data_IF_935834870195
#
_entry.id   IF_935834870195
#
_cell.length_a   1.000
_cell.length_b   1.000
_cell.length_c   1.000
_cell.angle_alpha   90.00
_cell.angle_beta   90.00
_cell.angle_gamma   90.00
#
_symmetry.space_group_name_H-M   'P 1'
#
loop_
_entity.id
_entity.type
_entity.pdbx_description
1 polymer ?
#
# COMPACT_ATOMS: atom_id res chain seq x y z
N UNK A 1 23.67 16.96 -1.88
CA UNK A 1 23.71 18.24 -2.31
C UNK A 1 22.27 18.91 -2.89
N UNK A 2 22.10 20.04 -2.60
CA UNK A 2 20.50 20.92 -3.14
C UNK A 2 20.69 21.30 -4.41
N UNK A 3 19.91 21.08 -5.47
CA UNK A 3 19.80 21.32 -6.49
C UNK A 3 18.32 21.92 -7.08
N UNK A 4 18.52 22.99 -7.86
CA UNK A 4 17.33 23.82 -8.00
C UNK A 4 17.05 22.92 -9.76
N UNK A 5 15.97 22.34 -9.03
CA UNK A 5 14.93 21.28 -9.90
C UNK A 5 14.94 21.75 -11.48
N UNK A 6 14.75 22.54 -11.52
CA UNK A 6 14.29 23.75 -13.06
C UNK A 6 15.14 23.76 -13.74
N UNK A 7 16.56 24.02 -12.99
CA UNK A 7 18.15 23.95 -13.73
C UNK A 7 18.42 22.68 -13.87
N UNK A 8 17.94 21.66 -13.09
CA UNK A 8 18.23 19.93 -13.36
C UNK A 8 17.53 19.60 -14.11
N UNK A 9 16.64 19.90 -14.92
CA UNK A 9 15.46 19.84 -16.07
C UNK A 9 14.82 18.57 -15.15
N UNK A 10 14.33 18.51 -14.38
CA UNK A 10 13.35 17.85 -13.16
C UNK A 10 11.80 18.70 -13.15
N UNK A 11 11.16 18.53 -14.53
CA UNK A 11 9.94 19.28 -14.11
C UNK A 11 8.57 18.23 -13.88
N UNK A 12 8.19 19.03 -12.84
CA UNK A 12 7.33 18.27 -12.49
C UNK A 12 6.12 18.47 -12.93
N UNK A 13 4.95 17.76 -13.77
CA UNK A 13 3.97 18.40 -14.32
C UNK A 13 2.97 18.67 -13.22
N UNK A 14 2.31 19.90 -13.46
CA UNK A 14 1.49 20.36 -12.31
C UNK A 14 0.08 19.67 -11.88
N UNK A 15 -0.12 18.63 -13.18
CA UNK A 15 -1.41 17.90 -12.94
C UNK A 15 -1.07 16.94 -11.44
N UNK A 16 0.21 16.33 -11.64
CA UNK A 16 0.60 15.08 -10.49
C UNK A 16 0.61 16.06 -8.83
N UNK A 17 1.62 16.85 -8.68
CA UNK A 17 1.74 17.47 -7.52
C UNK A 17 -0.21 17.86 -6.73
N UNK A 18 -0.54 18.76 -8.26
CA UNK A 18 -2.20 19.27 -7.64
C UNK A 18 -2.98 17.57 -6.93
N UNK A 19 -2.90 16.62 -8.07
CA UNK A 19 -3.96 15.38 -7.79
C UNK A 19 -3.23 14.78 -6.63
N UNK A 20 -1.69 14.66 -5.66
CA UNK A 20 -1.27 14.09 -5.03
C UNK A 20 -2.01 14.50 -3.83
N UNK A 21 -1.72 16.44 -3.75
CA UNK A 21 -2.80 17.24 -3.01
C UNK A 21 -3.76 16.73 -2.37
N UNK A 22 -4.73 16.71 -3.30
CA UNK A 22 -6.23 16.62 -3.50
C UNK A 22 -6.48 15.84 -2.65
N UNK A 23 -5.78 14.33 -3.09
CA UNK A 23 -6.26 12.92 -2.89
C UNK A 23 -5.78 12.75 -1.57
N UNK A 24 -4.34 13.50 -1.07
CA UNK A 24 -3.99 13.64 0.00
C UNK A 24 -5.03 14.29 1.46
N UNK A 25 -5.72 15.64 0.73
CA UNK A 25 -6.39 16.23 1.60
C UNK A 25 -7.87 15.25 1.82
N UNK A 26 -8.23 14.66 0.61
CA UNK A 26 -9.55 13.84 0.64
C UNK A 26 -9.39 12.56 1.50
N UNK A 27 -8.11 12.28 1.56
CA UNK A 27 -7.95 11.19 2.86
C UNK A 27 -7.95 11.44 4.22
N UNK A 28 -7.00 12.58 4.22
CA UNK A 28 -7.06 13.62 5.58
C UNK A 28 -8.23 13.93 6.35
N UNK A 29 -9.09 14.35 5.25
CA UNK A 29 -10.14 14.95 5.54
C UNK A 29 -11.53 13.78 6.24
N UNK A 30 -11.14 12.72 5.46
CA UNK A 30 -12.12 11.08 6.25
C UNK A 30 -11.58 10.74 6.81
N UNK A 31 -10.53 10.56 7.41
CA UNK A 31 -9.73 10.04 9.04
C UNK A 31 -9.83 10.98 9.86
N UNK A 32 -9.90 12.45 9.92
CA UNK A 32 -10.24 13.15 10.86
C UNK A 32 -11.85 12.83 11.24
N UNK A 33 -12.60 13.08 10.44
CA UNK A 33 -14.36 13.24 10.57
C UNK A 33 -14.50 11.32 11.16
N UNK A 34 -13.84 10.56 11.14
CA UNK A 34 -14.13 8.87 10.88
C UNK A 34 -13.41 8.38 12.44
N UNK A 35 -14.17 8.50 13.56
CA UNK A 35 -13.80 8.23 15.12
C UNK A 35 -13.30 6.56 15.20
N UNK A 36 -13.00 5.56 13.97
CA UNK A 36 -12.47 4.67 14.33
C UNK A 36 -11.85 4.03 12.65
N UNK A 37 -10.97 3.09 12.62
CA UNK A 37 -10.47 2.80 11.34
C UNK A 37 -10.10 1.37 11.67
N UNK A 38 -10.88 0.05 11.28
CA UNK A 38 -10.57 -0.99 10.96
C UNK A 38 -10.09 -1.60 10.11
N UNK A 39 -8.48 -2.31 10.25
CA UNK A 39 -7.93 -3.09 9.58
C UNK A 39 -8.05 -4.64 9.77
N UNK A 40 -7.95 -5.54 8.97
CA UNK A 40 -7.28 -6.50 8.80
C UNK A 40 -5.68 -6.93 8.90
N UNK A 41 -5.63 -8.15 10.07
CA UNK A 41 -4.22 -8.59 10.83
C UNK A 41 -3.34 -8.77 9.22
N UNK A 42 -2.36 -8.57 8.65
CA UNK A 42 -1.68 -9.47 7.85
C UNK A 42 -1.66 -10.89 7.90
N UNK A 43 -1.90 -11.69 6.99
CA UNK A 43 -2.35 -12.66 7.14
C UNK A 43 -0.42 -13.14 7.18
N UNK A 44 -0.21 -14.39 8.05
CA UNK A 44 1.11 -15.02 8.12
C UNK A 44 1.50 -15.81 6.69
N UNK A 45 2.00 -15.71 5.69
CA UNK A 45 2.70 -16.38 4.67
C UNK A 45 2.78 -17.66 5.59
N UNK A 46 1.95 -18.53 4.82
CA UNK A 46 2.37 -20.30 5.24
C UNK A 46 4.04 -20.31 4.40
N UNK A 47 5.07 -20.82 4.85
CA UNK A 47 6.14 -21.15 4.54
C UNK A 47 5.19 -21.69 2.76
N UNK A 48 6.41 -21.25 1.68
CA UNK A 48 5.79 -22.15 0.17
C UNK A 48 5.89 -23.28 0.76
N UNK A 49 5.04 -24.12 0.74
CA UNK A 49 5.45 -25.98 0.90
C UNK A 49 5.84 -26.12 -0.32
N UNK A 50 7.34 -26.26 -0.58
CA UNK A 50 8.29 -26.88 -1.49
C UNK A 50 7.50 -27.69 -2.01
N UNK A 51 7.50 -28.10 -3.44
CA UNK A 51 7.10 -29.78 -3.70
C UNK A 51 7.77 -30.83 -2.96
N UNK A 52 6.81 -31.74 -2.68
CA UNK A 52 7.64 -33.43 -2.39
C UNK A 52 6.88 -33.90 -1.74
N UNK A 53 6.22 -34.71 -2.49
CA UNK A 53 5.03 -35.65 -1.86
C UNK A 53 5.61 -36.23 -0.62
N UNK A 54 4.30 -36.70 -0.06
CA UNK A 54 3.79 -37.93 1.16
C UNK A 54 3.05 -38.02 1.75
N UNK A 55 1.88 -38.69 1.89
CA UNK A 55 1.28 -39.20 2.23
C UNK A 55 0.15 -38.59 3.15
N UNK A 56 -0.92 -38.71 3.10
CA UNK A 56 -2.02 -39.69 3.77
C UNK A 56 -2.71 -38.75 4.82
N UNK A 57 -3.96 -39.18 4.47
CA UNK A 57 -4.84 -39.22 5.35
C UNK A 57 -6.26 -38.34 5.86
N UNK A 58 -7.29 -38.88 5.70
CA UNK A 58 -8.56 -38.41 6.65
C UNK A 58 -8.96 -36.89 6.33
N UNK A 59 -10.38 -36.35 5.89
CA UNK A 59 -11.49 -37.05 6.05
C UNK A 59 -12.48 -36.27 6.80
N UNK A 60 -13.10 -35.29 6.64
CA UNK A 60 -14.29 -35.09 7.64
C UNK A 60 -14.49 -34.05 8.11
N UNK A 61 -16.19 -33.17 6.75
CA UNK A 61 -16.62 -32.44 6.80
C UNK A 61 -16.21 -30.58 6.52
#
# INVERSE_FOLDING_TARGET
>A
EYVDLLAAGINDPVKVTRSALQNAASIAGLFLTTEAVVADKPEKNAPAMGGGDDMGGMGGF
#
